data_IF_798504695159
#
_entry.id   IF_798504695159
#
_cell.length_a   1.000
_cell.length_b   1.000
_cell.length_c   1.000
_cell.angle_alpha   90.00
_cell.angle_beta   90.00
_cell.angle_gamma   90.00
#
_symmetry.space_group_name_H-M   'P 1'
#
loop_
_entity.id
_entity.type
_entity.pdbx_description
1 polymer ?
#
# COMPACT_ATOMS: atom_id res chain seq x y z
N UNK A 1 -22.10 -8.43 -20.20
CA UNK A 1 -21.59 -9.99 -18.89
C UNK A 1 -21.86 -9.00 -17.64
N UNK A 2 -22.75 -10.35 -17.01
CA UNK A 2 -22.55 -9.39 -15.40
C UNK A 2 -21.58 -10.07 -15.16
N UNK A 3 -21.07 -8.82 -14.00
CA UNK A 3 -19.77 -8.99 -13.40
C UNK A 3 -19.64 -7.98 -12.17
N UNK A 4 -19.14 -7.23 -11.57
CA UNK A 4 -19.12 -5.76 -10.85
C UNK A 4 -17.52 -5.54 -10.79
N UNK A 5 -17.36 -4.38 -10.45
CA UNK A 5 -16.41 -3.54 -10.28
C UNK A 5 -15.42 -3.45 -8.81
N UNK A 6 -14.47 -3.56 -8.54
CA UNK A 6 -13.39 -3.23 -7.49
C UNK A 6 -12.59 -2.03 -7.96
N UNK A 7 -12.53 -1.52 -6.56
CA UNK A 7 -11.77 -0.50 -6.34
C UNK A 7 -10.77 -0.17 -4.94
N UNK A 8 -9.74 0.00 -5.02
CA UNK A 8 -9.06 -0.62 -3.77
C UNK A 8 -7.52 0.52 -3.99
N UNK A 9 -6.64 0.65 -2.86
CA UNK A 9 -5.45 1.53 -3.28
C UNK A 9 -4.70 0.78 -4.14
N UNK A 10 -3.70 1.02 -4.60
CA UNK A 10 -3.09 0.61 -5.76
C UNK A 10 -1.65 0.18 -4.83
N UNK A 11 -1.54 -0.75 -3.86
CA UNK A 11 -0.77 -1.47 -3.26
C UNK A 11 -0.10 -2.89 -4.20
N UNK A 12 1.22 -2.69 -3.97
CA UNK A 12 1.64 -4.15 -5.16
C UNK A 12 0.99 -5.43 -4.67
N UNK A 13 1.25 -5.47 -3.39
CA UNK A 13 1.00 -6.89 -2.50
C UNK A 13 -0.54 -7.10 -2.71
N UNK A 14 -1.59 -5.77 -2.47
CA UNK A 14 -2.89 -5.96 -2.82
C UNK A 14 -3.29 -6.36 -4.04
N UNK A 15 -2.38 -6.25 -5.47
CA UNK A 15 -2.84 -6.20 -7.00
C UNK A 15 -2.53 -7.64 -6.89
N UNK A 16 -1.33 -8.18 -6.24
CA UNK A 16 -1.24 -9.71 -6.55
C UNK A 16 -1.81 -10.51 -5.53
N UNK A 17 -2.35 -10.27 -4.58
CA UNK A 17 -3.54 -10.94 -3.96
C UNK A 17 -4.99 -11.24 -4.49
N UNK A 18 -5.02 -9.58 -4.86
CA UNK A 18 -6.38 -9.25 -5.56
C UNK A 18 -6.35 -10.40 -6.77
N UNK A 19 -5.38 -10.94 -7.91
CA UNK A 19 -5.53 -11.94 -9.29
C UNK A 19 -5.68 -12.83 -8.52
N UNK A 20 -4.46 -13.39 -7.45
CA UNK A 20 -4.80 -14.48 -6.80
C UNK A 20 -6.32 -15.42 -6.86
N UNK A 21 -7.12 -14.27 -6.15
CA UNK A 21 -8.50 -14.33 -5.70
C UNK A 21 -9.07 -14.19 -7.03
N UNK A 22 -9.08 -13.72 -7.68
CA UNK A 22 -10.13 -13.08 -9.21
C UNK A 22 -8.88 -13.48 -10.13
N UNK A 23 -8.79 -14.26 -10.62
CA UNK A 23 -7.51 -14.43 -11.74
C UNK A 23 -8.05 -14.18 -13.48
N UNK A 24 -9.72 -13.94 -13.17
CA UNK A 24 -10.26 -13.53 -14.45
C UNK A 24 -10.76 -11.73 -14.51
N UNK A 25 -10.21 -11.27 -13.18
CA UNK A 25 -10.76 -9.88 -13.38
C UNK A 25 -9.68 -8.84 -14.24
N UNK A 26 -10.31 -8.22 -14.84
CA UNK A 26 -9.51 -7.21 -15.87
C UNK A 26 -9.34 -6.05 -15.10
N UNK A 27 -8.49 -5.55 -15.34
CA UNK A 27 -8.11 -4.22 -15.42
C UNK A 27 -8.66 -2.94 -16.44
N UNK A 28 -9.48 -2.20 -16.50
CA UNK A 28 -9.94 -0.75 -17.31
C UNK A 28 -9.16 0.51 -16.68
N UNK A 29 -8.48 0.79 -17.64
CA UNK A 29 -7.79 2.27 -17.38
C UNK A 29 -8.55 3.16 -17.82
N UNK A 30 -9.82 3.19 -18.48
CA UNK A 30 -10.83 4.18 -18.60
C UNK A 30 -11.61 4.57 -16.96
N UNK A 31 -11.91 3.29 -16.26
CA UNK A 31 -12.64 3.52 -14.91
C UNK A 31 -11.63 3.39 -13.80
N UNK A 32 -10.35 3.34 -14.08
CA UNK A 32 -9.77 3.06 -13.22
C UNK A 32 -10.05 1.77 -11.93
N UNK A 33 -10.83 1.06 -12.53
CA UNK A 33 -11.46 -0.35 -11.54
C UNK A 33 -10.90 -1.88 -12.27
N UNK A 34 -10.93 -2.34 -11.55
CA UNK A 34 -11.02 -3.87 -11.91
C UNK A 34 -12.74 -4.42 -11.90
N UNK A 35 -12.54 -5.10 -13.07
CA UNK A 35 -13.46 -5.54 -13.66
C UNK A 35 -13.98 -7.52 -13.78
N UNK A 36 -14.79 -7.83 -12.12
CA UNK A 36 -14.79 -9.34 -11.79
C UNK A 36 -15.46 -9.81 -12.56
N UNK A 37 -15.48 -11.19 -13.53
CA UNK A 37 -16.59 -11.35 -14.24
C UNK A 37 -17.37 -12.39 -12.93
N UNK A 38 -18.70 -12.56 -13.26
CA UNK A 38 -19.84 -13.48 -12.49
C UNK A 38 -20.73 -12.87 -11.96
N UNK A 39 -22.11 -13.69 -11.81
CA UNK A 39 -23.24 -12.94 -11.07
C UNK A 39 -22.70 -12.57 -8.93
N UNK A 40 -22.30 -13.50 -9.11
CA UNK A 40 -21.68 -13.21 -7.56
C UNK A 40 -20.35 -12.51 -7.23
N UNK A 41 -19.96 -11.69 -8.51
CA UNK A 41 -18.73 -11.09 -8.29
C UNK A 41 -18.55 -9.80 -6.78
N UNK A 42 -20.02 -9.32 -6.53
CA UNK A 42 -20.38 -8.30 -5.88
C UNK A 42 -19.98 -8.63 -5.00
N UNK A 43 -20.36 -9.70 -3.72
CA UNK A 43 -20.57 -9.83 -2.81
C UNK A 43 -18.95 -11.03 -2.61
N UNK A 44 -18.29 -11.62 -3.37
CA UNK A 44 -16.72 -11.81 -4.08
C UNK A 44 -15.97 -11.01 -3.48
N UNK A 45 -16.08 -9.31 -4.20
CA UNK A 45 -15.22 -8.49 -3.95
C UNK A 45 -15.24 -7.73 -2.31
N UNK A 46 -16.68 -7.69 -1.63
CA UNK A 46 -16.99 -7.36 -0.41
C UNK A 46 -15.92 -7.96 0.68
N UNK A 47 -16.89 -9.52 0.34
CA UNK A 47 -15.58 -10.29 1.42
C UNK A 47 -14.23 -10.25 0.94
N UNK A 48 -13.39 -10.02 0.42
CA UNK A 48 -12.35 -9.84 -0.26
C UNK A 48 -11.75 -8.30 0.57
N UNK A 49 -12.41 -7.43 0.04
CA UNK A 49 -12.01 -6.21 0.83
C UNK A 49 -12.03 -6.27 2.56
N UNK A 50 -13.34 -6.75 2.94
CA UNK A 50 -13.20 -6.81 4.25
C UNK A 50 -12.05 -7.21 4.34
N UNK A 51 -11.57 -8.86 4.56
CA UNK A 51 -10.97 -9.20 4.72
C UNK A 51 -9.34 -8.98 4.58
N UNK A 52 -8.74 -7.54 3.70
CA UNK A 52 -7.84 -7.03 3.07
C UNK A 52 -7.75 -5.73 3.88
N UNK A 53 -8.74 -5.22 4.46
CA UNK A 53 -9.16 -3.85 5.40
C UNK A 53 -8.54 -4.66 6.88
N UNK A 54 -9.08 -5.53 7.25
CA UNK A 54 -8.78 -6.65 8.78
C UNK A 54 -6.77 -6.89 8.30
N UNK A 55 -6.44 -7.27 7.44
CA UNK A 55 -5.12 -7.29 7.60
C UNK A 55 -4.33 -6.21 7.84
N UNK A 56 -4.71 -5.15 6.87
CA UNK A 56 -4.03 -3.85 6.93
C UNK A 56 -4.09 -2.94 8.27
N UNK A 57 -5.42 -3.13 9.26
CA UNK A 57 -5.68 -2.60 10.39
C UNK A 57 -4.46 -3.25 11.23
N UNK A 58 -4.49 -4.61 11.29
CA UNK A 58 -3.55 -5.05 11.99
C UNK A 58 -1.98 -5.08 11.96
N UNK A 59 -1.40 -4.26 10.62
CA UNK A 59 -0.20 -3.83 10.42
C UNK A 59 0.10 -2.41 10.34
N UNK A 60 -0.84 -1.63 10.92
CA UNK A 60 -0.83 -0.59 11.52
C UNK A 60 -0.30 -0.45 12.86
N UNK A 61 -0.82 -1.30 13.20
CA UNK A 61 -0.20 -0.82 14.78
C UNK A 61 1.64 -1.29 15.12
N UNK A 62 1.87 -2.27 14.17
CA UNK A 62 3.60 -2.90 14.16
C UNK A 62 4.46 -1.89 13.52
N UNK A 63 3.90 -1.14 12.55
CA UNK A 63 4.69 0.41 12.03
C UNK A 63 4.74 1.24 12.63
N UNK A 64 3.86 1.76 13.83
CA UNK A 64 4.27 2.68 14.88
C UNK A 64 4.87 2.46 15.66
N UNK A 65 5.42 1.43 15.91
CA UNK A 65 6.46 0.81 17.39
C UNK A 65 7.90 1.26 17.13
N UNK A 66 8.25 1.01 15.30
CA UNK A 66 9.24 1.00 14.47
C UNK A 66 9.86 3.19 14.44
N UNK A 67 8.20 3.35 14.36
CA UNK A 67 9.34 4.68 14.39
C UNK A 67 9.63 5.69 15.41
N UNK A 68 9.23 4.94 16.55
CA UNK A 68 10.51 5.49 17.59
C UNK A 68 11.51 5.12 17.90
N UNK A 69 11.77 3.46 17.60
CA UNK A 69 13.20 3.10 17.29
C UNK A 69 13.95 3.56 15.77
N UNK A 70 14.47 5.06 16.22
CA UNK A 70 15.49 5.65 15.09
C UNK A 70 16.66 5.36 15.73
N UNK A 71 17.72 4.65 15.09
CA UNK A 71 19.48 4.51 15.40
C UNK A 71 19.51 5.36 14.49
N UNK A 72 20.23 6.74 14.98
CA UNK A 72 20.87 7.94 14.41
C UNK A 72 21.98 7.42 13.17
N UNK A 73 21.61 7.48 12.12
CA UNK A 73 22.71 7.77 11.10
C UNK A 73 24.37 8.30 11.53
N UNK A 74 25.11 7.53 11.97
CA UNK A 74 26.04 8.23 12.29
C UNK A 74 27.50 8.83 10.44
N UNK A 75 27.29 9.91 10.96
CA UNK A 75 27.62 10.14 9.87
C UNK A 75 29.01 11.21 9.97
N UNK A 76 30.07 11.54 8.87
CA UNK A 76 31.05 12.46 9.54
C UNK A 76 30.47 13.76 9.08
N UNK A 77 29.20 14.03 7.60
CA UNK A 77 28.75 14.76 7.53
C UNK A 77 27.40 15.58 8.65
N UNK A 78 26.92 14.64 9.33
CA UNK A 78 25.94 15.23 10.28
C UNK A 78 26.07 15.75 11.51
N UNK A 79 25.88 17.03 11.92
CA UNK A 79 25.89 16.97 13.17
C UNK A 79 24.99 17.81 13.93
N UNK A 80 24.06 17.47 14.91
CA UNK A 80 23.11 17.77 15.53
C UNK A 80 23.47 19.03 16.08
N UNK A 81 22.12 19.99 15.40
CA UNK A 81 21.97 21.44 16.08
C UNK A 81 20.67 21.47 16.22
N UNK A 82 20.39 22.82 16.99
CA UNK A 82 18.88 22.96 16.92
C UNK A 82 18.12 23.27 15.93
N UNK A 83 19.02 23.60 14.67
CA UNK A 83 18.67 23.65 13.50
C UNK A 83 19.18 22.34 12.06
N UNK A 84 18.45 21.93 11.45
CA UNK A 84 18.98 21.28 10.41
C UNK A 84 19.57 21.39 9.63
N UNK A 85 21.39 21.38 9.70
CA UNK A 85 22.54 21.58 8.50
C UNK A 85 22.47 20.46 7.95
N UNK A 86 23.21 20.55 6.80
CA UNK A 86 23.69 19.67 6.02
C UNK A 86 24.96 20.19 5.82
N UNK A 87 26.15 19.58 5.82
CA UNK A 87 27.83 19.93 5.25
C UNK A 87 28.22 19.08 4.30
N UNK A 88 27.80 19.80 2.98
CA UNK A 88 28.54 18.55 2.05
C UNK A 88 29.68 19.34 2.15
N UNK A 89 30.91 18.87 1.41
CA UNK A 89 31.84 19.32 1.34
C UNK A 89 32.16 20.15 0.20
N UNK A 90 30.88 20.11 -0.76
CA UNK A 90 31.08 20.88 -2.14
C UNK A 90 30.20 22.02 -2.19
N UNK A 91 29.72 22.14 -1.05
CA UNK A 91 29.08 23.82 -1.04
C UNK A 91 29.68 25.07 -0.92
N UNK A 92 30.56 26.33 -1.45
CA UNK A 92 30.55 27.09 -1.80
C UNK A 92 29.38 28.19 -1.27
#
# INVERSE_FOLDING_TARGET
TPGAEARFPFDRMAVERFRQVFPRARWSDERKSWFVPGKTAAGRIDRWLEKEAAMLAVHGDSKGRDAFAFDPISSPYLEVSDDLRIRTPYSK
#
